data_IF_036819773977
#
_entry.id   IF_036819773977
#
_cell.length_a   1.000
_cell.length_b   1.000
_cell.length_c   1.000
_cell.angle_alpha   90.00
_cell.angle_beta   90.00
_cell.angle_gamma   90.00
#
_symmetry.space_group_name_H-M   'P 1'
#
loop_
_entity.id
_entity.type
_entity.pdbx_description
1 polymer ?
#
# COMPACT_ATOMS: atom_id res chain seq x y z
N UNK A 1 33.32 18.65 -22.48
CA UNK A 1 32.24 17.99 -22.41
C UNK A 1 31.41 17.93 -21.32
N UNK A 2 30.12 18.41 -21.83
CA UNK A 2 28.88 18.94 -20.44
C UNK A 2 28.75 17.66 -19.81
N UNK A 3 28.57 17.22 -18.80
CA UNK A 3 27.79 16.19 -17.99
C UNK A 3 26.52 15.94 -18.04
N UNK A 4 26.14 14.95 -18.53
CA UNK A 4 24.79 14.72 -19.00
C UNK A 4 23.87 15.32 -17.18
N UNK A 5 22.45 15.60 -17.69
CA UNK A 5 21.65 16.32 -16.80
C UNK A 5 21.13 15.21 -15.98
N UNK A 6 21.37 15.23 -14.45
CA UNK A 6 20.74 14.23 -13.57
C UNK A 6 19.58 13.41 -14.01
N UNK A 7 19.38 12.50 -13.79
CA UNK A 7 17.97 12.15 -14.16
C UNK A 7 17.29 11.97 -13.23
N UNK A 8 16.00 11.95 -13.85
CA UNK A 8 15.04 12.34 -12.92
C UNK A 8 13.87 11.40 -12.07
N UNK A 9 14.02 11.45 -10.86
CA UNK A 9 13.70 10.05 -10.25
C UNK A 9 12.46 11.19 -8.95
N UNK A 10 11.24 9.89 -9.36
CA UNK A 10 9.75 10.62 -9.04
C UNK A 10 10.33 9.92 -7.19
N UNK A 11 10.08 10.72 -6.79
CA UNK A 11 9.37 10.21 -5.26
C UNK A 11 7.90 10.37 -4.95
N UNK A 12 7.40 8.77 -4.42
CA UNK A 12 5.80 8.86 -3.97
C UNK A 12 6.16 10.03 -2.61
N UNK A 13 5.17 10.82 -2.54
CA UNK A 13 5.05 11.17 -0.81
C UNK A 13 4.18 10.18 0.11
N UNK A 14 4.92 10.24 1.15
CA UNK A 14 4.16 9.35 2.12
C UNK A 14 2.67 9.35 2.21
N UNK A 15 2.77 11.12 2.26
CA UNK A 15 0.84 11.08 2.63
C UNK A 15 0.13 10.62 1.61
N UNK A 16 0.09 10.90 0.46
CA UNK A 16 -0.04 10.42 -0.87
C UNK A 16 -0.20 9.01 -1.02
N UNK A 17 0.64 7.87 -0.42
CA UNK A 17 0.62 6.51 -0.39
C UNK A 17 -0.40 6.15 0.47
N UNK A 18 -0.23 6.67 1.86
CA UNK A 18 -1.25 6.96 2.63
C UNK A 18 -2.41 6.81 2.71
N UNK A 19 -2.97 8.22 1.75
CA UNK A 19 -4.01 8.34 1.47
C UNK A 19 -4.92 7.50 0.57
N UNK A 20 -3.92 6.62 -0.46
CA UNK A 20 -4.60 6.10 -1.50
C UNK A 20 -4.47 4.96 -0.03
N UNK A 21 -4.13 4.49 0.16
CA UNK A 21 -4.47 3.08 0.95
C UNK A 21 -5.53 3.43 1.84
N UNK A 22 -6.06 4.44 2.59
CA UNK A 22 -7.02 4.76 2.86
C UNK A 22 -8.33 4.68 1.66
N UNK A 23 -8.45 5.58 0.92
CA UNK A 23 -9.28 5.34 -0.14
C UNK A 23 -9.58 4.50 -0.96
N UNK A 24 -8.61 3.29 -1.20
CA UNK A 24 -9.19 2.11 -1.38
C UNK A 24 -8.98 0.94 -0.46
N UNK A 25 -9.51 1.13 0.59
CA UNK A 25 -9.70 -0.17 2.15
C UNK A 25 -8.34 -0.94 1.65
N UNK A 26 -7.76 -0.86 1.81
CA UNK A 26 -6.09 -1.43 1.59
C UNK A 26 -5.71 -2.15 0.60
N UNK A 27 -6.79 -1.90 -0.49
CA UNK A 27 -6.50 -2.50 -2.02
C UNK A 27 -4.93 -1.88 -2.73
N UNK A 28 -4.72 -0.60 -2.37
CA UNK A 28 -3.84 -0.25 -3.16
C UNK A 28 -2.36 -0.74 -2.80
N UNK A 29 -2.19 -1.49 -1.43
CA UNK A 29 -1.18 -2.75 -1.23
C UNK A 29 -0.52 -3.96 -2.54
N UNK A 30 -1.62 -3.93 -3.04
CA UNK A 30 -1.59 -4.92 -4.27
C UNK A 30 -0.75 -4.19 -5.34
N UNK A 31 -1.60 -2.85 -5.47
CA UNK A 31 -0.85 -2.01 -6.49
C UNK A 31 1.04 -1.74 -6.20
N UNK A 32 0.89 -1.09 -4.97
CA UNK A 32 2.14 -0.53 -4.31
C UNK A 32 3.25 -1.91 -4.59
N UNK A 33 2.75 -2.87 -4.52
CA UNK A 33 4.01 -3.61 -4.08
C UNK A 33 4.56 -4.32 -5.73
N UNK A 34 3.62 -4.21 -6.32
CA UNK A 34 3.93 -4.46 -7.62
C UNK A 34 4.47 -3.32 -8.65
N UNK A 35 3.91 -1.64 -8.10
CA UNK A 35 5.05 -0.25 -9.03
C UNK A 35 6.33 -0.23 -8.21
N UNK A 36 6.20 -0.42 -6.99
CA UNK A 36 7.69 -0.50 -6.34
C UNK A 36 8.81 -2.00 -6.59
N UNK A 37 7.81 -3.16 -6.73
CA UNK A 37 9.35 -4.29 -7.11
C UNK A 37 9.35 -3.84 -8.80
N UNK A 38 8.78 -3.26 -9.26
CA UNK A 38 9.03 -2.58 -10.64
C UNK A 38 9.97 -1.53 -10.51
N UNK A 39 10.37 -0.39 -9.62
CA UNK A 39 10.74 0.47 -9.24
C UNK A 39 12.63 0.02 -9.37
N UNK A 40 12.34 -1.32 -8.20
CA UNK A 40 13.46 -1.61 -7.73
C UNK A 40 14.23 -2.75 -9.09
N UNK A 41 13.64 -3.46 -9.76
CA UNK A 41 13.51 -4.42 -11.08
C UNK A 41 14.63 -2.89 -11.38
N UNK A 42 14.06 -1.68 -11.74
CA UNK A 42 15.09 -0.87 -12.25
C UNK A 42 16.28 -0.30 -12.38
N UNK A 43 16.24 -0.57 -10.73
CA UNK A 43 17.71 0.05 -10.30
C UNK A 43 18.48 -1.34 -9.95
N UNK A 44 17.89 -2.61 -9.67
CA UNK A 44 19.15 -3.47 -9.74
C UNK A 44 19.44 -3.66 -11.23
N UNK A 45 18.49 -3.67 -12.12
CA UNK A 45 19.11 -4.38 -13.27
C UNK A 45 18.76 -5.73 -13.34
N UNK A 46 17.98 -6.61 -12.47
CA UNK A 46 17.35 -8.08 -12.46
C UNK A 46 16.08 -8.12 -13.66
N UNK A 47 16.51 -8.77 -14.32
CA UNK A 47 15.39 -9.35 -15.44
C UNK A 47 14.26 -10.25 -14.99
N UNK A 48 14.90 -11.04 -13.92
CA UNK A 48 14.26 -12.08 -13.21
C UNK A 48 12.90 -11.43 -11.95
N UNK A 49 13.08 -9.87 -11.76
CA UNK A 49 12.13 -9.63 -11.11
C UNK A 49 10.71 -9.42 -12.03
N UNK A 50 10.06 -10.08 -11.90
CA UNK A 50 8.69 -9.74 -12.15
C UNK A 50 7.43 -9.05 -11.65
N UNK A 51 7.32 -8.07 -11.89
CA UNK A 51 6.12 -6.98 -10.96
C UNK A 51 4.83 -7.23 -11.00
N UNK A 52 3.96 -7.81 -12.15
CA UNK A 52 3.16 -8.43 -12.29
C UNK A 52 3.04 -9.91 -11.57
N UNK A 53 3.65 -10.51 -11.25
CA UNK A 53 3.63 -12.06 -10.53
C UNK A 53 4.02 -11.52 -9.17
N UNK A 54 4.70 -11.21 -8.84
CA UNK A 54 5.10 -10.46 -7.37
C UNK A 54 3.97 -9.81 -6.74
N UNK A 55 3.27 -8.86 -7.29
CA UNK A 55 2.09 -7.86 -6.91
C UNK A 55 1.16 -9.34 -6.93
N UNK A 56 0.62 -10.42 -7.84
CA UNK A 56 -0.05 -11.26 -7.40
C UNK A 56 -0.16 -12.67 -6.66
N UNK A 57 1.00 -12.46 -6.08
CA UNK A 57 1.89 -13.83 -5.13
C UNK A 57 1.13 -13.17 -3.55
N UNK A 58 0.48 -12.11 -3.15
CA UNK A 58 0.17 -11.72 -2.47
C UNK A 58 -1.60 -12.55 -2.20
N UNK A 59 -2.06 -12.48 -3.12
CA UNK A 59 -3.55 -13.26 -2.94
C UNK A 59 -3.24 -14.88 -3.02
N UNK A 60 -2.21 -15.50 -3.19
CA UNK A 60 -1.34 -16.42 -2.77
C UNK A 60 -1.47 -17.27 -1.30
N UNK A 61 -1.69 -17.44 -0.75
CA UNK A 61 -1.88 -17.92 1.15
C UNK A 61 -0.49 -18.72 1.19
N UNK A 62 -0.21 -18.17 2.15
CA UNK A 62 1.16 -18.66 2.74
C UNK A 62 2.63 -18.19 1.73
N UNK A 63 2.55 -18.14 0.42
CA UNK A 63 3.56 -18.04 -0.83
C UNK A 63 3.37 -16.39 -0.27
N UNK A 64 2.44 -15.81 -0.37
CA UNK A 64 2.06 -14.25 -0.57
C UNK A 64 3.63 -13.76 0.98
N UNK A 65 2.98 -14.41 2.20
CA UNK A 65 3.72 -14.25 3.21
C UNK A 65 5.48 -13.78 3.12
N UNK A 66 6.10 -14.85 2.58
CA UNK A 66 7.12 -15.10 1.52
C UNK A 66 7.70 -13.94 0.90
N UNK A 67 6.77 -13.57 0.13
CA UNK A 67 7.14 -12.76 -0.65
C UNK A 67 7.01 -11.52 -0.26
N UNK A 68 6.36 -10.81 0.87
CA UNK A 68 6.01 -9.78 1.74
C UNK A 68 7.75 -9.57 2.01
N UNK A 69 7.78 -10.95 2.96
CA UNK A 69 8.92 -10.93 3.82
C UNK A 69 10.28 -10.49 2.43
N UNK A 70 10.48 -11.22 1.24
CA UNK A 70 11.36 -10.58 0.28
C UNK A 70 11.55 -9.29 -0.06
N UNK A 71 10.30 -8.83 0.02
CA UNK A 71 9.89 -7.71 -1.04
C UNK A 71 10.61 -6.30 -0.05
N UNK A 72 10.68 -6.66 1.35
CA UNK A 72 11.35 -5.46 2.09
C UNK A 72 12.83 -6.19 2.58
N UNK A 73 13.18 -6.98 2.75
CA UNK A 73 14.59 -7.70 2.62
C UNK A 73 14.93 -6.98 1.68
N UNK A 74 14.66 -6.89 0.17
CA UNK A 74 15.57 -6.46 -1.18
C UNK A 74 15.55 -4.64 -0.90
N UNK A 75 14.59 -4.00 -0.17
CA UNK A 75 14.51 -2.76 0.18
C UNK A 75 15.72 -2.55 1.54
N UNK A 76 15.77 -3.55 2.26
CA UNK A 76 17.23 -3.19 3.78
C UNK A 76 18.37 -3.44 2.66
N UNK A 77 18.31 -4.52 1.35
CA UNK A 77 19.70 -4.85 0.64
C UNK A 77 19.77 -2.66 0.14
N UNK A 78 19.70 -3.24 -0.94
CA UNK A 78 19.27 -1.79 -0.97
C UNK A 78 19.84 -0.31 -0.93
N UNK A 79 19.20 0.12 0.53
CA UNK A 79 19.75 0.72 1.85
C UNK A 79 21.00 0.86 2.44
N UNK A 80 21.29 -0.74 2.29
CA UNK A 80 22.51 -1.19 2.60
C UNK A 80 23.70 -0.94 2.22
N UNK A 81 23.46 -0.99 0.67
CA UNK A 81 24.41 -0.56 -0.17
C UNK A 81 24.70 0.86 -0.43
N UNK A 82 23.69 1.66 -0.18
CA UNK A 82 23.95 3.18 0.02
C UNK A 82 24.29 3.80 1.35
N UNK A 83 24.65 2.85 2.03
CA UNK A 83 25.46 3.35 3.19
C UNK A 83 23.87 3.93 4.59
N UNK A 84 22.57 4.17 3.86
CA UNK A 84 21.50 4.50 4.38
C UNK A 84 21.17 4.24 6.06
N UNK A 85 21.02 4.50 7.31
CA UNK A 85 21.12 4.28 8.26
C UNK A 85 19.91 3.55 8.70
N UNK A 86 18.72 4.03 7.99
CA UNK A 86 16.92 3.08 8.12
C UNK A 86 17.36 1.53 7.71
N UNK A 87 16.69 1.10 8.48
CA UNK A 87 15.99 -0.71 8.30
C UNK A 87 14.54 -0.49 8.68
N UNK A 88 14.24 -1.63 7.50
CA UNK A 88 12.66 -1.81 7.60
C UNK A 88 13.06 -3.03 8.91
N UNK A 89 11.84 -4.13 9.28
CA UNK A 89 11.47 -4.93 9.69
C UNK A 89 10.66 -6.01 9.38
N UNK A 90 11.58 -6.68 7.98
CA UNK A 90 10.22 -7.35 7.08
C UNK A 90 9.21 -8.31 8.17
N UNK A 91 9.86 -8.95 9.04
CA UNK A 91 9.09 -10.35 9.90
C UNK A 91 7.85 -8.99 10.33
N UNK A 92 7.96 -7.64 10.75
CA UNK A 92 6.85 -7.27 11.19
C UNK A 92 5.66 -6.83 10.28
N UNK A 93 6.02 -6.63 8.49
CA UNK A 93 5.36 -6.35 7.66
C UNK A 93 4.40 -7.92 7.23
N UNK A 94 5.02 -8.57 7.34
CA UNK A 94 4.69 -9.86 7.39
C UNK A 94 3.00 -10.07 8.47
N UNK A 95 3.76 -9.63 9.64
CA UNK A 95 2.46 -10.04 10.52
C UNK A 95 1.40 -8.87 10.46
N UNK A 96 1.52 -7.35 9.96
CA UNK A 96 1.01 -6.70 8.60
C UNK A 96 0.01 -7.54 8.18
N UNK A 97 0.73 -7.83 7.42
CA UNK A 97 -0.34 -8.58 5.78
C UNK A 97 -1.09 -9.55 6.48
N UNK A 98 -0.62 -10.49 7.24
CA UNK A 98 -1.52 -11.05 7.93
C UNK A 98 -2.37 -11.05 9.06
N UNK A 99 -2.30 -10.06 9.74
CA UNK A 99 -3.29 -8.94 10.13
C UNK A 99 -4.07 -8.46 9.29
N UNK A 100 -3.96 -8.15 8.08
CA UNK A 100 -5.08 -7.37 7.79
C UNK A 100 -5.67 -8.86 6.77
N UNK A 101 -5.45 -9.42 6.50
CA UNK A 101 -5.81 -10.53 5.38
C UNK A 101 -7.06 -11.29 6.64
N UNK A 102 -6.58 -11.40 7.75
CA UNK A 102 -7.26 -12.18 8.85
C UNK A 102 -8.61 -11.22 9.28
N UNK A 103 -8.27 -9.80 9.44
CA UNK A 103 -9.30 -9.11 9.98
C UNK A 103 -10.26 -8.92 8.61
N UNK A 104 -9.82 -8.62 7.25
CA UNK A 104 -11.00 -8.64 6.21
C UNK A 104 -11.53 -9.93 6.16
N UNK A 105 -11.01 -10.85 6.54
CA UNK A 105 -12.02 -12.58 6.56
C UNK A 105 -12.95 -12.65 7.55
N UNK A 106 -12.82 -12.11 8.42
CA UNK A 106 -13.65 -12.08 9.69
C UNK A 106 -14.78 -11.31 9.91
N UNK A 107 -14.95 -9.66 8.84
CA UNK A 107 -16.00 -9.37 8.48
C UNK A 107 -16.76 -10.59 7.37
N UNK A 108 -18.25 -10.23 8.10
CA UNK A 108 -19.00 -11.16 7.79
C UNK A 108 -20.56 -10.15 7.73
N UNK A 109 -21.81 -10.44 6.65
CA UNK A 109 -22.84 -9.93 6.46
C UNK A 109 -23.62 -9.76 7.81
N UNK A 110 -23.79 -10.35 8.72
CA UNK A 110 -24.01 -10.61 9.97
C UNK A 110 -23.72 -10.12 10.99
N UNK A 111 -22.29 -9.00 10.87
CA UNK A 111 -21.65 -8.48 12.28
C UNK A 111 -22.13 -7.05 11.42
N UNK A 112 -22.95 -6.75 13.12
CA UNK A 112 -23.59 -5.00 13.20
C UNK A 112 -22.31 -4.02 12.59
N UNK A 113 -22.85 -2.98 11.86
CA UNK A 113 -21.78 -1.70 11.33
C UNK A 113 -20.59 -1.01 12.44
N UNK A 114 -20.99 -1.65 13.65
CA UNK A 114 -20.48 -0.95 14.99
C UNK A 114 -19.45 -1.62 15.10
N UNK A 115 -19.33 -3.02 14.91
CA UNK A 115 -18.48 -4.23 14.87
C UNK A 115 -17.34 -3.98 13.61
N UNK A 116 -18.15 -4.05 12.62
CA UNK A 116 -16.94 -4.17 11.25
C UNK A 116 -16.18 -2.68 11.00
N UNK A 117 -17.32 -2.14 10.83
CA UNK A 117 -16.40 -0.58 10.48
C UNK A 117 -15.16 -0.60 11.24
N UNK A 118 -15.13 -0.47 12.44
CA UNK A 118 -13.68 -0.53 13.34
C UNK A 118 -12.57 -1.62 12.56
N UNK A 119 -12.92 -2.88 12.66
CA UNK A 119 -12.30 -3.77 12.29
C UNK A 119 -11.77 -3.95 10.73
N UNK A 120 -12.58 -3.30 9.90
CA UNK A 120 -12.16 -2.97 8.55
C UNK A 120 -10.86 -1.52 8.45
N UNK A 121 -11.32 -0.27 9.39
CA UNK A 121 -10.48 0.71 9.87
C UNK A 121 -9.03 -0.27 10.26
N UNK A 122 -8.88 -0.89 11.24
CA UNK A 122 -7.37 -0.90 11.55
C UNK A 122 -6.83 -2.00 10.61
N UNK A 123 -7.77 -2.72 9.56
CA UNK A 123 -7.54 -3.55 8.34
C UNK A 123 -6.97 -2.71 7.39
N UNK A 124 -7.63 -1.42 7.21
CA UNK A 124 -6.85 -0.69 6.51
C UNK A 124 -5.34 0.11 6.64
N UNK A 125 -5.23 0.49 8.59
CA UNK A 125 -4.36 0.94 9.00
C UNK A 125 -2.90 0.32 8.71
N UNK A 126 -3.13 -1.08 9.04
CA UNK A 126 -2.62 -2.23 8.76
C UNK A 126 -1.47 -2.08 7.52
N UNK A 127 -2.40 -2.32 6.42
CA UNK A 127 -1.73 -2.33 5.12
C UNK A 127 -1.57 -0.79 4.57
N UNK A 128 -2.31 0.48 5.12
CA UNK A 128 -1.61 1.60 4.93
C UNK A 128 0.22 1.84 6.06
N UNK A 129 0.55 1.30 7.23
CA UNK A 129 1.37 0.94 7.46
C UNK A 129 2.43 0.36 6.97
N UNK A 130 1.83 -0.71 6.12
CA UNK A 130 2.93 -1.36 5.28
C UNK A 130 3.70 -0.82 4.23
N UNK A 131 2.38 -0.02 3.04
CA UNK A 131 2.92 0.87 2.46
C UNK A 131 3.45 2.41 2.71
N UNK A 132 3.48 2.60 3.66
CA UNK A 132 4.24 3.88 4.21
C UNK A 132 5.76 3.57 4.93
N UNK A 133 5.97 2.12 5.18
CA UNK A 133 7.27 1.91 6.01
C UNK A 133 8.14 1.78 4.44
N UNK A 134 6.81 0.41 3.74
CA UNK A 134 8.08 0.66 2.56
C UNK A 134 8.38 1.82 1.62
N UNK A 135 7.66 2.84 1.21
CA UNK A 135 7.64 3.77 0.49
C UNK A 135 8.40 4.54 1.13
N UNK A 136 8.90 4.58 2.44
CA UNK A 136 9.93 5.86 3.34
C UNK A 136 11.26 4.93 3.11
N UNK A 137 11.56 3.97 2.83
CA UNK A 137 12.43 2.86 3.02
C UNK A 137 12.84 3.48 1.35
N UNK A 138 12.19 3.60 0.65
CA UNK A 138 12.68 3.69 -1.31
C UNK A 138 12.62 5.07 -1.55
N UNK A 139 12.13 5.67 -0.59
CA UNK A 139 12.15 7.30 -0.76
C UNK A 139 13.85 7.82 -0.20
N UNK A 140 14.23 6.89 0.90
CA UNK A 140 15.05 6.85 1.63
C UNK A 140 16.60 6.52 0.76
N UNK A 141 16.14 5.84 -0.49
CA UNK A 141 17.44 4.83 -0.97
C UNK A 141 17.09 5.54 -2.09
N UNK A 142 16.97 6.38 -2.69
CA UNK A 142 16.38 7.01 -3.91
C UNK A 142 16.94 8.64 -3.46
N UNK A 143 16.67 8.76 -2.66
CA UNK A 143 17.48 10.24 -2.05
C UNK A 143 19.19 10.37 -1.81
N UNK A 144 19.41 8.81 -1.45
CA UNK A 144 21.09 8.53 -1.21
C UNK A 144 21.47 8.53 -2.49
N UNK A 145 20.99 8.39 -3.75
CA UNK A 145 21.76 8.30 -5.06
C UNK A 145 22.41 10.07 -5.45
N UNK A 146 23.46 9.92 -6.07
CA UNK A 146 24.26 11.15 -5.87
C UNK A 146 23.89 11.99 -6.98
N UNK A 147 23.87 10.91 -8.40
CA UNK A 147 23.49 11.44 -9.10
C UNK A 147 21.80 11.83 -10.02
N UNK A 148 20.82 11.91 -8.87
CA UNK A 148 19.56 12.64 -9.22
C UNK A 148 19.06 13.26 -8.73
N UNK A 149 17.50 14.06 -9.35
CA UNK A 149 16.95 14.95 -9.52
C UNK A 149 15.90 14.44 -8.59
N UNK A 150 15.58 14.41 -7.30
CA UNK A 150 14.43 13.79 -6.48
C UNK A 150 13.18 14.78 -6.78
N UNK A 151 11.90 14.88 -6.89
CA UNK A 151 10.85 15.12 -7.18
C UNK A 151 9.69 14.63 -6.73
N UNK A 152 9.08 15.48 -5.37
CA UNK A 152 7.73 14.99 -5.05
C UNK A 152 6.73 15.26 -5.98
N UNK A 153 6.02 13.74 -6.27
CA UNK A 153 5.30 14.30 -7.36
C UNK A 153 3.98 12.68 -7.19
N UNK A 154 2.53 13.22 -7.19
CA UNK A 154 1.64 12.30 -7.06
C UNK A 154 0.99 11.94 -8.76
N UNK A 155 1.09 11.00 -9.23
CA UNK A 155 0.89 10.57 -10.69
C UNK A 155 -0.80 11.21 -10.54
N UNK A 156 -1.33 11.45 -12.15
CA UNK A 156 -2.87 12.06 -12.52
C UNK A 156 -3.84 11.24 -11.49
N UNK A 157 -3.43 9.60 -12.02
CA UNK A 157 -4.07 8.34 -11.81
C UNK A 157 -4.33 8.13 -10.39
N UNK A 158 -3.21 8.48 -9.38
CA UNK A 158 -3.46 8.46 -8.30
C UNK A 158 -4.34 9.56 -7.58
N UNK A 159 -4.08 10.68 -8.32
CA UNK A 159 -5.20 11.98 -8.21
C UNK A 159 -6.72 11.52 -8.56
N UNK A 160 -7.02 10.45 -9.72
CA UNK A 160 -8.31 10.38 -9.51
C UNK A 160 -8.37 9.14 -9.07
N UNK A 161 -7.86 8.26 -8.21
CA UNK A 161 -8.14 7.37 -7.19
C UNK A 161 -8.57 7.86 -6.13
N UNK A 162 -7.80 8.53 -5.63
CA UNK A 162 -8.69 9.62 -4.52
C UNK A 162 -9.48 9.95 -4.20
N UNK A 163 -10.07 11.28 -5.53
CA UNK A 163 -11.05 11.36 -5.69
C UNK A 163 -12.13 10.68 -5.45
N UNK A 164 -12.07 9.26 -6.34
CA UNK A 164 -13.05 8.71 -6.74
C UNK A 164 -13.17 7.53 -5.25
N UNK A 165 -12.59 7.37 -4.43
CA UNK A 165 -12.12 6.74 -3.05
C UNK A 165 -12.94 7.43 -2.29
N UNK A 166 -12.72 9.01 -1.93
CA UNK A 166 -12.92 9.58 -1.32
C UNK A 166 -14.88 10.48 -1.35
N UNK A 167 -15.00 10.47 -2.58
CA UNK A 167 -16.78 10.47 -3.22
C UNK A 167 -17.35 8.54 -2.64
N UNK A 168 -16.67 7.14 -2.77
CA UNK A 168 -17.63 6.33 -2.13
C UNK A 168 -17.75 6.31 -0.83
N UNK A 169 -16.34 6.95 0.31
CA UNK A 169 -16.45 7.29 1.28
C UNK A 169 -17.42 8.49 2.17
N UNK A 170 -18.11 8.95 1.26
CA UNK A 170 -18.93 10.40 1.67
C UNK A 170 -20.28 9.36 1.45
N UNK A 171 -20.13 8.65 0.38
CA UNK A 171 -21.61 7.76 0.08
C UNK A 171 -22.00 6.78 0.95
N UNK A 172 -20.96 6.11 1.66
CA UNK A 172 -20.74 4.96 2.26
C UNK A 172 -21.69 5.70 4.14
N UNK A 173 -20.47 7.09 4.25
CA UNK A 173 -21.18 7.29 5.62
C UNK A 173 -22.39 7.96 5.44
N UNK A 174 -23.11 8.67 4.22
CA UNK A 174 -24.41 8.51 4.13
C UNK A 174 -25.11 7.61 4.38
N UNK A 175 -25.04 6.64 3.58
CA UNK A 175 -25.68 5.22 3.59
C UNK A 175 -25.85 5.03 4.69
N UNK A 176 -25.02 4.89 5.43
CA UNK A 176 -25.08 4.36 7.21
C UNK A 176 -25.49 5.35 8.02
N UNK A 177 -25.87 6.49 7.73
CA UNK A 177 -26.55 7.28 8.30
C UNK A 177 -28.39 7.45 8.23
N UNK A 178 -28.69 6.71 7.35
CA UNK A 178 -29.75 6.37 6.80
C UNK A 178 -30.55 5.34 7.62
N UNK A 179 -31.70 5.70 8.78
CA UNK A 179 -31.80 4.61 9.06
C UNK A 179 -32.72 3.35 8.48
N UNK A 180 -32.82 2.41 8.56
CA UNK A 180 -33.81 1.19 8.07
C UNK A 180 -35.10 1.55 8.44
N UNK A 181 -35.98 1.41 7.32
CA UNK A 181 -37.65 1.78 7.32
C UNK A 181 -38.09 0.18 8.56
N UNK A 182 -38.74 0.97 8.95
CA UNK A 182 -39.59 -0.39 10.40
C UNK A 182 -40.01 -1.14 8.83
N UNK A 183 -39.86 -2.56 9.15
CA UNK A 183 -40.28 -3.55 8.23
C UNK A 183 -42.14 -3.51 8.37
N UNK A 184 -42.64 -2.95 7.15
CA UNK A 184 -44.60 -2.57 7.23
C UNK A 184 -44.79 -3.83 7.11
N UNK A 185 -44.87 -4.89 7.83
CA UNK A 185 -45.96 -6.03 8.21
C UNK A 185 -46.05 -6.92 9.12
N UNK A 186 -46.10 -7.06 10.02
CA UNK A 186 -46.32 -8.12 10.99
C UNK A 186 -47.66 -7.56 12.05
N UNK A 187 -48.61 -6.78 11.34
CA UNK A 187 -50.07 -6.91 11.96
C UNK A 187 -50.77 -8.61 11.90
N UNK A 188 -50.45 -9.83 12.46
CA UNK A 188 -51.40 -10.73 12.37
C UNK A 188 -51.94 -11.55 13.39
#
# INVERSE_FOLDING_TARGET
MAAAPPESQRQRPLWAVATLSVCTLGLYLLWWIGASWAEMKRELRDEGMHPFWHAVSLIVPIYGLFRVHAHYATINTMLTATGASLRLRPGVMVVLVVLFGVLNRIVREDIPAVVWVPLALVATACAAGMVVHGQRGLNTYFQSLPDRTITPRVHPVEWIVIVVGAIIWVLALIGSSIPDEPASGTFV
#
